data_IF_865729005290
#
_entry.id   IF_865729005290
#
_cell.length_a   1.000
_cell.length_b   1.000
_cell.length_c   1.000
_cell.angle_alpha   90.00
_cell.angle_beta   90.00
_cell.angle_gamma   90.00
#
_symmetry.space_group_name_H-M   'P 1'
#
loop_
_entity.id
_entity.type
_entity.pdbx_description
1 polymer ?
2 non-polymer ?
3 water ?
#
# COMPACT_ATOMS: atom_id res chain seq x y z
N UNK A 9 15.23 16.47 -4.26
CA UNK A 9 13.95 15.89 -3.76
C UNK A 9 14.19 14.43 -3.34
N UNK A 10 13.12 13.65 -3.23
CA UNK A 10 13.26 12.26 -2.80
C UNK A 10 13.85 11.36 -3.90
N UNK A 11 14.52 10.26 -3.51
CA UNK A 11 14.95 9.28 -4.51
C UNK A 11 13.73 8.69 -5.20
N UNK A 12 13.92 8.06 -6.37
CA UNK A 12 12.81 7.41 -7.07
C UNK A 12 12.71 5.94 -6.69
N UNK A 13 11.53 5.54 -6.24
CA UNK A 13 11.31 4.16 -5.81
C UNK A 13 10.54 3.41 -6.88
N UNK A 14 11.01 2.21 -7.17
CA UNK A 14 10.44 1.43 -8.27
C UNK A 14 10.26 -0.01 -7.78
N UNK A 15 9.00 -0.47 -7.72
CA UNK A 15 8.74 -1.82 -7.27
C UNK A 15 8.93 -2.77 -8.45
N UNK A 16 9.70 -3.83 -8.22
CA UNK A 16 9.85 -4.93 -9.18
C UNK A 16 8.56 -5.76 -9.13
N UNK A 17 7.88 -5.85 -10.28
CA UNK A 17 6.62 -6.56 -10.36
C UNK A 17 6.86 -8.06 -10.53
N UNK A 18 6.70 -8.81 -9.43
CA UNK A 18 7.05 -10.22 -9.43
C UNK A 18 6.06 -11.06 -10.23
N UNK A 19 4.94 -10.47 -10.65
CA UNK A 19 4.05 -11.17 -11.56
C UNK A 19 4.70 -11.38 -12.93
N UNK A 20 5.67 -10.51 -13.30
CA UNK A 20 6.22 -10.52 -14.66
C UNK A 20 7.71 -10.69 -14.75
N UNK A 21 8.41 -10.48 -13.64
CA UNK A 21 9.87 -10.58 -13.65
C UNK A 21 10.37 -10.86 -12.24
N UNK A 22 11.69 -10.78 -12.05
CA UNK A 22 12.28 -10.91 -10.73
C UNK A 22 13.37 -9.85 -10.60
N UNK A 23 13.77 -9.57 -9.36
CA UNK A 23 14.76 -8.55 -9.12
C UNK A 23 16.09 -8.83 -9.83
N UNK A 24 16.50 -10.10 -9.86
CA UNK A 24 17.76 -10.44 -10.53
C UNK A 24 17.74 -9.99 -11.99
N UNK A 25 16.62 -10.22 -12.68
CA UNK A 25 16.53 -9.84 -14.09
C UNK A 25 16.50 -8.34 -14.28
N UNK A 26 15.80 -7.62 -13.39
CA UNK A 26 15.75 -6.18 -13.52
C UNK A 26 17.14 -5.58 -13.29
N UNK A 27 17.81 -6.08 -12.26
CA UNK A 27 19.16 -5.63 -11.95
C UNK A 27 20.07 -5.83 -13.16
N UNK A 28 20.01 -7.03 -13.74
CA UNK A 28 20.87 -7.32 -14.89
C UNK A 28 20.57 -6.38 -16.08
N UNK A 29 19.29 -6.08 -16.31
CA UNK A 29 18.93 -5.16 -17.38
C UNK A 29 19.56 -3.78 -17.20
N UNK A 30 19.41 -3.21 -15.99
CA UNK A 30 19.98 -1.92 -15.72
C UNK A 30 21.50 -1.92 -15.78
N UNK A 31 22.12 -3.00 -15.32
CA UNK A 31 23.58 -3.13 -15.43
C UNK A 31 24.00 -3.00 -16.90
N UNK A 32 23.23 -3.61 -17.80
CA UNK A 32 23.58 -3.60 -19.22
C UNK A 32 23.38 -2.23 -19.85
N UNK A 33 22.62 -1.37 -19.18
CA UNK A 33 22.47 0.04 -19.57
C UNK A 33 23.51 0.95 -18.90
N UNK A 34 24.47 0.34 -18.20
CA UNK A 34 25.54 1.09 -17.56
C UNK A 34 25.25 1.63 -16.16
N UNK A 35 24.18 1.13 -15.53
CA UNK A 35 23.93 1.45 -14.13
C UNK A 35 24.78 0.54 -13.25
N UNK A 36 25.12 1.05 -12.07
CA UNK A 36 25.96 0.32 -11.15
C UNK A 36 25.13 -0.13 -9.94
N UNK A 37 24.98 -1.44 -9.76
CA UNK A 37 24.15 -1.99 -8.68
C UNK A 37 24.94 -2.06 -7.38
N UNK A 38 24.41 -1.42 -6.34
CA UNK A 38 25.10 -1.35 -5.04
C UNK A 38 24.61 -2.36 -3.99
N UNK A 39 23.75 -3.30 -4.39
CA UNK A 39 23.22 -4.28 -3.46
C UNK A 39 22.06 -3.69 -2.69
N UNK A 40 21.87 -4.18 -1.48
CA UNK A 40 20.84 -3.64 -0.59
C UNK A 40 21.42 -2.56 0.31
N UNK A 41 20.69 -1.44 0.44
CA UNK A 41 21.08 -0.36 1.33
C UNK A 41 21.15 -0.85 2.78
N UNK A 42 22.11 -0.31 3.53
CA UNK A 42 22.24 -0.60 4.95
C UNK A 42 21.41 0.38 5.78
N UNK A 43 21.17 1.55 5.22
CA UNK A 43 20.53 2.66 5.92
C UNK A 43 19.88 3.62 4.94
N UNK A 44 19.02 4.52 5.43
CA UNK A 44 18.48 5.59 4.60
C UNK A 44 19.54 6.54 4.11
N UNK A 45 20.61 6.69 4.88
CA UNK A 45 21.72 7.52 4.40
C UNK A 45 22.25 7.00 3.07
N UNK A 46 22.29 5.68 2.89
CA UNK A 46 22.65 5.08 1.60
C UNK A 46 21.76 5.55 0.47
N UNK A 47 20.46 5.66 0.74
CA UNK A 47 19.52 6.14 -0.27
C UNK A 47 19.68 7.63 -0.50
N UNK A 48 19.96 8.36 0.58
CA UNK A 48 20.18 9.82 0.49
C UNK A 48 21.44 10.13 -0.31
N UNK A 49 22.37 9.19 -0.31
CA UNK A 49 23.67 9.36 -1.00
C UNK A 49 23.63 8.98 -2.47
N UNK A 50 22.55 8.33 -2.92
CA UNK A 50 22.38 7.89 -4.31
C UNK A 50 22.56 8.98 -5.35
N UNK A 51 23.52 8.77 -6.25
CA UNK A 51 23.76 9.72 -7.32
C UNK A 51 24.31 9.00 -8.55
N UNK A 52 24.38 9.74 -9.66
CA UNK A 52 24.87 9.19 -10.91
C UNK A 52 23.96 8.07 -11.37
N UNK A 53 24.56 6.96 -11.78
CA UNK A 53 23.78 5.80 -12.22
C UNK A 53 23.89 4.62 -11.25
N UNK A 54 24.05 4.94 -9.97
CA UNK A 54 23.98 3.96 -8.91
C UNK A 54 22.51 3.64 -8.66
N UNK A 55 22.25 2.40 -8.22
CA UNK A 55 20.92 2.05 -7.71
C UNK A 55 21.06 0.93 -6.70
N UNK A 56 20.03 0.78 -5.86
CA UNK A 56 20.10 -0.29 -4.88
C UNK A 56 18.73 -0.70 -4.41
N UNK A 57 18.70 -1.78 -3.66
CA UNK A 57 17.45 -2.24 -3.05
C UNK A 57 17.23 -1.46 -1.76
N UNK A 58 15.95 -1.19 -1.48
CA UNK A 58 15.55 -0.52 -0.23
C UNK A 58 16.11 -1.28 0.99
N UNK A 59 16.48 -0.57 2.07
CA UNK A 59 16.97 -1.32 3.23
C UNK A 59 15.92 -2.21 3.91
N UNK A 60 14.64 -1.95 3.72
CA UNK A 60 13.59 -2.72 4.40
C UNK A 60 12.53 -3.34 3.49
N UNK A 61 12.17 -2.65 2.43
CA UNK A 61 11.04 -3.05 1.60
C UNK A 61 11.47 -4.07 0.55
N UNK A 62 10.90 -5.28 0.60
CA UNK A 62 11.29 -6.27 -0.40
C UNK A 62 10.85 -5.83 -1.81
N UNK A 63 11.67 -6.15 -2.79
CA UNK A 63 11.38 -5.92 -4.22
C UNK A 63 11.36 -4.45 -4.59
N UNK A 64 11.87 -3.58 -3.72
CA UNK A 64 11.81 -2.15 -4.02
C UNK A 64 13.19 -1.61 -4.35
N UNK A 65 13.40 -1.32 -5.63
CA UNK A 65 14.63 -0.66 -6.07
C UNK A 65 14.55 0.84 -5.92
N UNK A 66 15.71 1.47 -5.77
CA UNK A 66 15.80 2.91 -5.51
C UNK A 66 16.85 3.54 -6.43
N UNK A 67 16.46 4.61 -7.10
CA UNK A 67 17.30 5.34 -8.08
C UNK A 67 17.45 6.79 -7.64
N UNK A 68 18.51 7.47 -8.10
CA UNK A 68 18.65 8.90 -7.78
C UNK A 68 17.41 9.72 -8.15
N UNK A 69 17.15 10.78 -7.38
CA UNK A 69 15.98 11.64 -7.59
C UNK A 69 15.74 12.05 -9.05
N UNK A 70 16.82 12.31 -9.80
CA UNK A 70 16.62 12.82 -11.15
C UNK A 70 16.67 11.74 -12.23
N UNK A 71 15.96 10.63 -12.02
CA UNK A 71 15.79 9.61 -13.06
C UNK A 71 14.32 9.27 -13.37
N UNK A 72 13.95 9.41 -14.64
CA UNK A 72 12.60 9.09 -15.08
C UNK A 72 12.60 7.72 -15.75
N UNK A 73 11.64 6.89 -15.37
CA UNK A 73 11.53 5.55 -15.92
C UNK A 73 10.19 5.28 -16.62
N UNK A 74 9.33 6.30 -16.69
CA UNK A 74 7.98 6.21 -17.27
C UNK A 74 8.01 5.73 -18.72
N UNK A 75 9.15 5.96 -19.36
CA UNK A 75 9.33 5.68 -20.77
C UNK A 75 10.27 4.50 -21.01
N UNK A 76 10.74 3.90 -19.92
CA UNK A 76 11.71 2.79 -19.96
C UNK A 76 11.07 1.50 -20.49
N UNK A 77 11.82 0.70 -21.28
CA UNK A 77 11.23 -0.53 -21.82
C UNK A 77 10.60 -1.40 -20.73
N UNK A 78 11.21 -1.40 -19.54
CA UNK A 78 10.74 -2.25 -18.45
C UNK A 78 9.47 -1.70 -17.80
N UNK A 79 9.28 -0.39 -17.89
CA UNK A 79 8.02 0.18 -17.47
C UNK A 79 6.90 -0.25 -18.42
N UNK A 80 7.12 -0.07 -19.73
CA UNK A 80 6.15 -0.52 -20.72
C UNK A 80 5.73 -1.98 -20.55
N UNK A 81 6.72 -2.81 -20.28
CA UNK A 81 6.54 -4.25 -20.11
C UNK A 81 5.86 -4.61 -18.78
N UNK A 82 5.63 -3.60 -17.94
CA UNK A 82 5.00 -3.82 -16.61
C UNK A 82 5.93 -4.51 -15.63
N UNK A 83 7.24 -4.44 -15.89
CA UNK A 83 8.22 -5.04 -14.98
C UNK A 83 8.49 -4.14 -13.80
N UNK A 84 8.25 -2.84 -13.98
CA UNK A 84 8.47 -1.83 -12.95
C UNK A 84 7.21 -1.07 -12.67
N UNK A 85 6.95 -0.82 -11.39
CA UNK A 85 5.79 -0.02 -11.01
C UNK A 85 6.31 1.09 -10.11
N UNK A 86 6.07 2.33 -10.53
CA UNK A 86 6.63 3.46 -9.83
C UNK A 86 5.71 3.69 -8.64
N UNK A 87 6.21 3.44 -7.44
CA UNK A 87 5.36 3.45 -6.22
C UNK A 87 6.15 4.03 -5.07
N UNK A 88 5.62 5.11 -4.45
CA UNK A 88 6.24 5.76 -3.27
C UNK A 88 6.60 4.69 -2.25
N UNK A 89 7.70 4.91 -1.54
CA UNK A 89 8.21 3.96 -0.58
C UNK A 89 7.14 3.56 0.47
N UNK A 90 6.46 4.54 1.05
CA UNK A 90 5.51 4.24 2.12
C UNK A 90 4.26 3.58 1.55
N UNK A 91 3.93 3.89 0.27
CA UNK A 91 2.79 3.27 -0.42
C UNK A 91 2.93 1.76 -0.51
N UNK A 92 4.17 1.29 -0.41
CA UNK A 92 4.43 -0.17 -0.44
C UNK A 92 4.13 -0.86 0.90
N UNK A 93 3.89 -0.09 1.95
CA UNK A 93 3.66 -0.67 3.27
C UNK A 93 2.34 -1.44 3.39
N UNK A 94 1.22 -0.86 2.97
CA UNK A 94 -0.06 -1.54 3.31
C UNK A 94 -0.21 -2.95 2.75
N UNK A 95 0.11 -3.18 1.47
CA UNK A 95 -0.05 -4.55 0.99
C UNK A 95 0.96 -5.51 1.65
N UNK A 96 2.19 -5.03 1.87
CA UNK A 96 3.21 -5.87 2.49
C UNK A 96 2.77 -6.29 3.89
N UNK A 97 2.20 -5.35 4.65
CA UNK A 97 1.75 -5.61 6.01
C UNK A 97 0.47 -6.47 6.06
N UNK A 98 -0.39 -6.31 5.05
CA UNK A 98 -1.60 -7.11 4.99
C UNK A 98 -1.24 -8.57 4.73
N UNK A 99 -0.28 -8.75 3.84
CA UNK A 99 0.35 -10.06 3.56
C UNK A 99 -0.67 -11.20 3.31
N UNK A 100 -1.62 -10.97 2.39
CA UNK A 100 -2.58 -12.05 2.16
C UNK A 100 -1.89 -13.21 1.44
N UNK A 101 -2.18 -14.45 1.84
CA UNK A 101 -1.49 -15.55 1.12
C UNK A 101 -2.13 -15.82 -0.24
N UNK A 102 -1.33 -16.27 -1.20
CA UNK A 102 -1.89 -16.73 -2.47
C UNK A 102 -3.12 -17.63 -2.25
N UNK A 103 -4.18 -17.31 -2.99
CA UNK A 103 -5.45 -18.04 -2.90
C UNK A 103 -6.52 -17.37 -2.04
N UNK A 104 -6.13 -16.36 -1.26
CA UNK A 104 -7.08 -15.70 -0.40
C UNK A 104 -8.00 -14.74 -1.16
N UNK A 105 -9.09 -14.35 -0.48
CA UNK A 105 -9.97 -13.29 -0.97
C UNK A 105 -9.75 -12.01 -0.19
N UNK A 106 -9.61 -10.93 -0.95
CA UNK A 106 -9.18 -9.63 -0.42
C UNK A 106 -10.14 -8.56 -0.95
N UNK A 107 -10.47 -7.58 -0.13
CA UNK A 107 -11.15 -6.39 -0.61
C UNK A 107 -10.17 -5.22 -0.59
N UNK A 108 -10.08 -4.51 -1.72
CA UNK A 108 -9.40 -3.23 -1.79
C UNK A 108 -10.51 -2.18 -1.87
N UNK A 109 -10.80 -1.56 -0.73
CA UNK A 109 -12.03 -0.79 -0.54
C UNK A 109 -12.09 0.51 -1.33
N UNK A 110 -10.94 1.18 -1.45
CA UNK A 110 -10.82 2.45 -2.16
C UNK A 110 -9.61 2.34 -3.06
N UNK A 111 -9.81 1.73 -4.25
CA UNK A 111 -8.71 1.06 -4.94
C UNK A 111 -7.95 1.85 -6.00
N UNK A 112 -8.63 2.77 -6.68
CA UNK A 112 -8.04 3.39 -7.86
C UNK A 112 -7.04 4.44 -7.45
N UNK A 113 -5.99 4.65 -8.25
CA UNK A 113 -5.70 4.06 -9.55
C UNK A 113 -4.92 2.73 -9.54
N UNK A 114 -4.89 2.05 -8.39
CA UNK A 114 -4.56 0.61 -8.35
C UNK A 114 -3.15 0.22 -7.96
N UNK A 115 -2.35 1.16 -7.45
CA UNK A 115 -0.99 0.82 -7.10
C UNK A 115 -0.96 -0.28 -6.05
N UNK A 116 -1.71 -0.08 -4.96
CA UNK A 116 -1.76 -1.10 -3.93
C UNK A 116 -2.45 -2.38 -4.39
N UNK A 117 -3.45 -2.25 -5.27
CA UNK A 117 -4.13 -3.44 -5.83
C UNK A 117 -3.09 -4.30 -6.58
N UNK A 118 -2.24 -3.64 -7.37
CA UNK A 118 -1.24 -4.39 -8.13
C UNK A 118 -0.24 -5.09 -7.20
N UNK A 119 0.08 -4.42 -6.09
CA UNK A 119 0.97 -5.00 -5.10
C UNK A 119 0.31 -6.22 -4.44
N UNK A 120 -0.96 -6.07 -4.03
CA UNK A 120 -1.70 -7.22 -3.50
C UNK A 120 -1.67 -8.39 -4.47
N UNK A 121 -1.89 -8.11 -5.77
CA UNK A 121 -1.92 -9.17 -6.78
C UNK A 121 -0.57 -9.88 -6.89
N UNK A 122 0.51 -9.12 -6.75
CA UNK A 122 1.83 -9.73 -6.75
C UNK A 122 2.00 -10.65 -5.54
N UNK A 123 1.55 -10.20 -4.38
CA UNK A 123 1.66 -11.04 -3.17
C UNK A 123 0.81 -12.32 -3.27
N UNK A 124 -0.36 -12.17 -3.88
CA UNK A 124 -1.22 -13.32 -4.16
C UNK A 124 -0.71 -14.22 -5.29
N UNK A 125 0.32 -13.78 -6.03
CA UNK A 125 0.79 -14.52 -7.22
C UNK A 125 -0.38 -14.82 -8.16
N UNK A 126 -1.29 -13.85 -8.27
CA UNK A 126 -2.49 -13.95 -9.13
C UNK A 126 -3.41 -15.14 -8.77
N UNK A 127 -3.30 -15.64 -7.54
CA UNK A 127 -4.18 -16.71 -7.09
C UNK A 127 -5.13 -16.14 -6.03
N UNK A 128 -6.43 -16.41 -6.19
CA UNK A 128 -7.45 -15.87 -5.31
C UNK A 128 -8.18 -14.74 -5.97
N UNK A 129 -8.75 -13.82 -5.17
CA UNK A 129 -9.57 -12.74 -5.70
C UNK A 129 -9.31 -11.46 -4.95
N UNK A 130 -9.22 -10.36 -5.69
CA UNK A 130 -9.24 -9.03 -5.09
C UNK A 130 -10.50 -8.35 -5.58
N UNK A 131 -11.43 -8.09 -4.67
CA UNK A 131 -12.60 -7.31 -5.00
C UNK A 131 -12.24 -5.86 -4.74
N UNK A 132 -12.08 -5.09 -5.81
CA UNK A 132 -11.67 -3.68 -5.71
C UNK A 132 -12.84 -2.78 -6.05
N UNK A 133 -12.88 -1.61 -5.40
CA UNK A 133 -13.96 -0.66 -5.58
C UNK A 133 -13.43 0.75 -5.68
N UNK A 134 -14.08 1.56 -6.51
CA UNK A 134 -13.81 3.00 -6.48
C UNK A 134 -15.00 3.69 -7.14
N UNK A 135 -15.16 4.97 -6.84
CA UNK A 135 -16.22 5.75 -7.46
C UNK A 135 -15.76 6.64 -8.63
N UNK A 136 -14.44 6.87 -8.74
CA UNK A 136 -13.92 7.80 -9.74
C UNK A 136 -13.62 7.15 -11.11
N UNK A 137 -14.41 7.50 -12.14
CA UNK A 137 -14.23 6.87 -13.46
C UNK A 137 -12.84 7.06 -14.08
N UNK A 138 -12.28 8.27 -13.99
CA UNK A 138 -10.96 8.54 -14.56
C UNK A 138 -9.86 7.72 -13.87
N UNK A 139 -9.89 7.68 -12.54
CA UNK A 139 -8.91 6.88 -11.80
C UNK A 139 -9.11 5.39 -12.07
N UNK A 140 -10.36 4.96 -12.22
CA UNK A 140 -10.67 3.57 -12.59
C UNK A 140 -10.11 3.21 -13.96
N UNK A 141 -10.11 4.19 -14.88
CA UNK A 141 -9.56 3.97 -16.22
C UNK A 141 -8.05 3.81 -16.14
N UNK A 142 -7.38 4.65 -15.33
CA UNK A 142 -5.94 4.51 -15.07
C UNK A 142 -5.64 3.16 -14.44
N UNK A 143 -6.52 2.73 -13.55
CA UNK A 143 -6.37 1.43 -12.88
C UNK A 143 -6.45 0.25 -13.86
N UNK A 144 -7.40 0.28 -14.79
CA UNK A 144 -7.49 -0.75 -15.82
C UNK A 144 -6.15 -0.86 -16.56
N UNK A 145 -5.57 0.30 -16.90
CA UNK A 145 -4.32 0.32 -17.65
C UNK A 145 -3.20 -0.30 -16.82
N UNK A 146 -3.10 0.13 -15.55
CA UNK A 146 -2.04 -0.39 -14.68
C UNK A 146 -2.16 -1.90 -14.46
N UNK A 147 -3.36 -2.36 -14.11
CA UNK A 147 -3.59 -3.79 -13.85
C UNK A 147 -3.20 -4.65 -15.05
N UNK A 148 -3.59 -4.23 -16.26
CA UNK A 148 -3.27 -5.00 -17.44
C UNK A 148 -1.78 -4.97 -17.74
N UNK A 149 -1.20 -3.77 -17.65
CA UNK A 149 0.25 -3.61 -17.87
C UNK A 149 1.04 -4.50 -16.90
N UNK A 150 0.56 -4.61 -15.67
CA UNK A 150 1.26 -5.41 -14.64
C UNK A 150 0.89 -6.90 -14.68
N UNK A 151 -0.02 -7.28 -15.58
CA UNK A 151 -0.37 -8.68 -15.71
C UNK A 151 -1.23 -9.21 -14.59
N UNK A 152 -2.03 -8.33 -13.97
CA UNK A 152 -2.93 -8.74 -12.89
C UNK A 152 -4.17 -9.40 -13.51
N UNK A 153 -4.53 -10.58 -13.03
CA UNK A 153 -5.66 -11.33 -13.56
C UNK A 153 -6.66 -11.75 -12.48
N UNK A 154 -6.39 -11.38 -11.22
CA UNK A 154 -7.17 -11.83 -10.07
C UNK A 154 -8.07 -10.73 -9.47
N UNK A 155 -8.20 -9.62 -10.19
CA UNK A 155 -8.98 -8.49 -9.69
C UNK A 155 -10.35 -8.34 -10.36
N UNK A 156 -11.39 -8.30 -9.52
CA UNK A 156 -12.74 -7.96 -9.95
C UNK A 156 -12.99 -6.53 -9.54
N UNK A 157 -12.98 -5.65 -10.53
CA UNK A 157 -13.06 -4.21 -10.30
C UNK A 157 -14.46 -3.68 -10.53
N UNK A 158 -14.96 -2.91 -9.56
CA UNK A 158 -16.33 -2.39 -9.62
C UNK A 158 -16.37 -0.90 -9.34
N UNK A 159 -17.17 -0.17 -10.11
CA UNK A 159 -17.43 1.23 -9.84
C UNK A 159 -18.61 1.30 -8.87
N UNK A 160 -18.29 1.38 -7.58
CA UNK A 160 -19.28 1.24 -6.51
C UNK A 160 -18.80 1.98 -5.27
N UNK A 161 -19.77 2.49 -4.50
CA UNK A 161 -19.51 3.07 -3.18
C UNK A 161 -19.21 1.95 -2.21
N UNK A 162 -18.05 1.99 -1.57
CA UNK A 162 -17.66 0.93 -0.65
C UNK A 162 -18.69 0.75 0.47
N UNK A 163 -19.31 1.85 0.88
CA UNK A 163 -20.29 1.80 1.96
C UNK A 163 -21.57 1.07 1.53
N UNK A 164 -21.76 0.96 0.22
CA UNK A 164 -22.89 0.25 -0.38
C UNK A 164 -22.61 -1.24 -0.60
N UNK A 165 -21.37 -1.67 -0.37
CA UNK A 165 -20.98 -3.07 -0.52
C UNK A 165 -21.43 -3.83 0.72
N UNK A 166 -22.32 -4.80 0.53
CA UNK A 166 -22.91 -5.51 1.66
C UNK A 166 -22.01 -6.60 2.23
N UNK A 167 -21.65 -6.48 3.52
CA UNK A 167 -20.87 -7.51 4.19
C UNK A 167 -21.52 -8.89 4.17
N UNK A 168 -22.84 -8.95 4.00
CA UNK A 168 -23.55 -10.24 3.98
C UNK A 168 -23.74 -10.79 2.57
N UNK A 169 -23.26 -10.06 1.57
CA UNK A 169 -23.26 -10.51 0.17
C UNK A 169 -22.41 -11.78 0.04
N UNK A 170 -23.01 -12.88 -0.46
CA UNK A 170 -22.29 -14.16 -0.59
C UNK A 170 -20.96 -14.07 -1.31
N UNK A 171 -20.84 -13.11 -2.23
CA UNK A 171 -19.60 -12.92 -2.99
C UNK A 171 -18.41 -12.63 -2.08
N UNK A 172 -18.66 -12.04 -0.91
CA UNK A 172 -17.57 -11.61 -0.03
C UNK A 172 -17.41 -12.45 1.23
N UNK A 173 -18.11 -13.60 1.27
CA UNK A 173 -18.12 -14.44 2.46
C UNK A 173 -16.77 -15.07 2.84
N UNK A 174 -15.84 -15.17 1.89
CA UNK A 174 -14.53 -15.75 2.20
C UNK A 174 -13.44 -14.68 2.28
N UNK A 175 -13.83 -13.40 2.25
CA UNK A 175 -12.85 -12.32 2.34
C UNK A 175 -12.25 -12.31 3.74
N UNK A 176 -10.94 -12.55 3.83
CA UNK A 176 -10.26 -12.54 5.12
C UNK A 176 -9.39 -11.31 5.33
N UNK A 177 -9.15 -10.58 4.25
CA UNK A 177 -8.19 -9.47 4.25
C UNK A 177 -8.79 -8.25 3.57
N UNK A 178 -8.60 -7.08 4.19
CA UNK A 178 -9.06 -5.84 3.61
C UNK A 178 -7.98 -4.77 3.66
N UNK A 179 -7.82 -4.08 2.53
CA UNK A 179 -6.97 -2.90 2.42
C UNK A 179 -7.89 -1.68 2.30
N UNK A 180 -7.77 -0.74 3.24
CA UNK A 180 -8.57 0.46 3.23
C UNK A 180 -7.67 1.69 3.21
N UNK A 181 -7.67 2.39 2.06
CA UNK A 181 -6.73 3.47 1.79
C UNK A 181 -7.55 4.62 1.21
N UNK A 182 -8.34 5.28 2.07
CA UNK A 182 -9.34 6.26 1.62
C UNK A 182 -8.75 7.62 1.28
N UNK A 183 -9.53 8.46 0.57
CA UNK A 183 -9.11 9.84 0.29
C UNK A 183 -8.81 10.53 1.61
N UNK A 184 -7.80 11.40 1.61
CA UNK A 184 -7.40 12.12 2.82
C UNK A 184 -6.97 13.56 2.53
N UNK A 185 -6.61 14.26 3.61
CA UNK A 185 -6.67 15.73 3.76
C UNK A 185 -6.45 16.63 2.57
N UNK A 186 -5.19 17.06 2.35
CA UNK A 186 -4.92 18.15 1.41
C UNK A 186 -5.33 19.50 1.98
N UNK A 205 -7.79 20.37 4.50
CA UNK A 205 -8.71 21.38 5.03
C UNK A 205 -10.16 21.10 4.57
N UNK A 206 -10.32 19.94 3.94
CA UNK A 206 -11.62 19.32 3.63
C UNK A 206 -11.93 18.36 4.80
N UNK A 207 -11.43 18.75 5.97
CA UNK A 207 -10.95 17.81 6.98
C UNK A 207 -11.99 16.97 7.72
N UNK A 208 -13.01 17.63 8.27
CA UNK A 208 -13.98 16.93 9.08
C UNK A 208 -14.81 15.95 8.24
N UNK A 209 -15.08 16.33 7.00
CA UNK A 209 -15.80 15.46 6.07
C UNK A 209 -14.98 14.24 5.69
N UNK A 210 -13.69 14.45 5.39
CA UNK A 210 -12.76 13.35 5.09
C UNK A 210 -12.64 12.39 6.25
N UNK A 211 -12.44 12.91 7.45
CA UNK A 211 -12.36 12.07 8.62
C UNK A 211 -13.67 11.33 8.86
N UNK A 212 -14.79 11.98 8.52
CA UNK A 212 -16.09 11.33 8.58
C UNK A 212 -16.19 10.10 7.70
N UNK A 213 -15.80 10.24 6.44
CA UNK A 213 -15.81 9.09 5.55
C UNK A 213 -14.84 8.00 6.01
N UNK A 214 -13.67 8.40 6.48
CA UNK A 214 -12.66 7.44 6.94
C UNK A 214 -13.20 6.59 8.08
N UNK A 215 -13.84 7.24 9.05
CA UNK A 215 -14.46 6.50 10.14
C UNK A 215 -15.59 5.59 9.67
N UNK A 216 -16.46 6.09 8.79
CA UNK A 216 -17.56 5.29 8.25
C UNK A 216 -17.03 4.07 7.51
N UNK A 217 -16.03 4.29 6.67
CA UNK A 217 -15.45 3.21 5.89
C UNK A 217 -14.73 2.18 6.75
N UNK A 218 -14.02 2.64 7.78
CA UNK A 218 -13.30 1.69 8.64
C UNK A 218 -14.29 0.86 9.46
N UNK A 219 -15.28 1.51 10.06
CA UNK A 219 -16.28 0.76 10.81
C UNK A 219 -17.01 -0.26 9.92
N UNK A 220 -17.33 0.13 8.70
CA UNK A 220 -17.98 -0.73 7.73
C UNK A 220 -17.12 -1.95 7.40
N UNK A 221 -15.84 -1.71 7.11
CA UNK A 221 -14.93 -2.80 6.79
C UNK A 221 -14.82 -3.83 7.91
N UNK A 222 -14.81 -3.35 9.17
CA UNK A 222 -14.66 -4.23 10.32
C UNK A 222 -15.88 -5.14 10.54
N UNK A 223 -16.96 -4.86 9.82
CA UNK A 223 -18.17 -5.69 9.92
C UNK A 223 -18.17 -6.89 8.97
N UNK A 224 -17.12 -7.00 8.15
CA UNK A 224 -17.10 -8.09 7.17
C UNK A 224 -16.90 -9.42 7.90
N UNK A 225 -17.81 -10.39 7.65
CA UNK A 225 -17.98 -11.51 8.57
C UNK A 225 -16.76 -12.38 8.83
N UNK A 226 -15.92 -12.55 7.80
CA UNK A 226 -14.79 -13.47 7.91
C UNK A 226 -13.44 -12.75 8.03
N UNK A 227 -13.49 -11.44 8.28
CA UNK A 227 -12.29 -10.60 8.32
C UNK A 227 -11.29 -11.02 9.38
N UNK A 228 -10.02 -11.18 8.98
CA UNK A 228 -8.95 -11.56 9.91
C UNK A 228 -7.94 -10.44 10.11
N UNK A 229 -7.64 -9.75 9.01
CA UNK A 229 -6.69 -8.63 9.09
C UNK A 229 -7.09 -7.53 8.13
N UNK A 230 -6.96 -6.30 8.61
CA UNK A 230 -7.26 -5.12 7.82
C UNK A 230 -6.10 -4.17 7.95
N UNK A 231 -5.72 -3.54 6.84
CA UNK A 231 -4.76 -2.45 6.94
C UNK A 231 -5.42 -1.15 6.53
N UNK A 232 -5.28 -0.14 7.39
CA UNK A 232 -5.84 1.19 7.15
C UNK A 232 -4.67 2.14 6.91
N UNK A 233 -4.75 2.91 5.83
CA UNK A 233 -3.67 3.85 5.53
C UNK A 233 -4.17 5.16 4.97
N UNK A 234 -3.40 6.22 5.22
CA UNK A 234 -3.63 7.53 4.58
C UNK A 234 -2.30 8.13 4.20
N UNK A 235 -2.32 9.21 3.41
CA UNK A 235 -1.10 9.98 3.16
C UNK A 235 -1.20 11.30 3.92
N UNK A 236 -1.89 11.25 5.06
CA UNK A 236 -2.07 12.44 5.91
C UNK A 236 -1.12 12.43 7.10
N UNK A 237 -0.75 13.65 7.51
CA UNK A 237 -0.01 13.89 8.75
C UNK A 237 -0.94 14.16 9.94
N UNK A 238 -2.24 14.25 9.67
CA UNK A 238 -3.22 14.70 10.67
C UNK A 238 -3.75 13.59 11.58
N UNK A 239 -3.53 13.76 12.88
CA UNK A 239 -4.07 12.84 13.87
C UNK A 239 -5.58 12.57 13.68
N UNK A 240 -6.33 13.59 13.27
CA UNK A 240 -7.77 13.46 13.10
C UNK A 240 -8.15 12.38 12.06
N UNK A 241 -7.29 12.20 11.05
CA UNK A 241 -7.53 11.24 9.99
C UNK A 241 -6.88 9.88 10.23
N UNK A 242 -6.07 9.81 11.28
CA UNK A 242 -5.15 8.70 11.48
C UNK A 242 -5.42 7.99 12.80
N UNK A 243 -4.67 8.34 13.83
CA UNK A 243 -4.85 7.71 15.13
C UNK A 243 -6.30 7.85 15.66
N UNK A 244 -6.92 9.02 15.41
CA UNK A 244 -8.29 9.25 15.93
C UNK A 244 -9.29 8.32 15.26
N UNK A 245 -9.11 8.10 13.97
CA UNK A 245 -10.00 7.22 13.21
C UNK A 245 -9.88 5.79 13.73
N UNK A 246 -8.65 5.32 13.92
CA UNK A 246 -8.41 3.97 14.39
C UNK A 246 -8.93 3.79 15.80
N UNK A 247 -8.64 4.77 16.64
CA UNK A 247 -9.11 4.77 18.03
C UNK A 247 -10.62 4.62 18.07
N UNK A 248 -11.31 5.46 17.32
CA UNK A 248 -12.79 5.47 17.29
C UNK A 248 -13.37 4.18 16.73
N UNK A 249 -12.73 3.64 15.69
CA UNK A 249 -13.22 2.38 15.11
C UNK A 249 -13.05 1.22 16.06
N UNK A 250 -11.96 1.20 16.82
CA UNK A 250 -11.69 0.12 17.74
C UNK A 250 -12.67 0.15 18.91
N UNK A 251 -13.15 1.34 19.23
CA UNK A 251 -14.14 1.52 20.30
C UNK A 251 -15.56 1.13 19.85
N UNK A 252 -15.73 0.77 18.58
CA UNK A 252 -17.05 0.35 18.04
C UNK A 252 -17.54 -0.97 18.62
N UNK A 253 -16.73 -2.01 18.47
CA UNK A 253 -16.96 -3.30 19.09
C UNK A 253 -15.74 -3.65 19.91
N UNK A 254 -15.66 -3.10 21.14
CA UNK A 254 -14.50 -3.32 21.98
C UNK A 254 -14.21 -4.81 22.14
N UNK A 255 -12.96 -5.18 21.95
CA UNK A 255 -12.51 -6.55 22.13
C UNK A 255 -12.52 -7.43 20.88
N UNK A 256 -13.20 -6.97 19.82
CA UNK A 256 -13.31 -7.74 18.58
C UNK A 256 -12.00 -7.67 17.79
N UNK A 257 -11.36 -6.49 17.83
CA UNK A 257 -10.13 -6.24 17.04
C UNK A 257 -9.05 -5.60 17.91
N UNK A 258 -7.80 -5.81 17.51
CA UNK A 258 -6.65 -5.21 18.21
C UNK A 258 -5.68 -4.67 17.17
N UNK A 259 -4.82 -3.74 17.57
CA UNK A 259 -3.68 -3.35 16.72
C UNK A 259 -2.55 -4.36 16.83
N UNK A 260 -2.07 -4.79 15.67
CA UNK A 260 -0.92 -5.67 15.60
C UNK A 260 0.37 -4.83 15.52
N UNK A 261 1.49 -5.29 16.14
CA UNK A 261 2.75 -4.51 16.15
C UNK A 261 3.56 -4.51 14.82
N UNK A 262 3.32 -3.49 14.02
CA UNK A 262 3.82 -3.42 12.65
C UNK A 262 5.31 -3.14 12.57
N UNK A 263 6.01 -3.88 11.69
CA UNK A 263 7.38 -3.56 11.24
C UNK A 263 8.22 -2.77 12.26
N UNK A 264 8.65 -3.42 13.34
CA UNK A 264 9.47 -2.77 14.39
C UNK A 264 10.68 -1.99 13.86
N UNK A 265 11.27 -2.44 12.76
CA UNK A 265 12.46 -1.78 12.19
C UNK A 265 12.17 -0.42 11.53
N UNK A 266 10.89 -0.09 11.39
CA UNK A 266 10.49 1.20 10.84
C UNK A 266 10.29 2.15 12.03
N UNK A 267 11.18 3.14 12.19
CA UNK A 267 11.26 3.86 13.48
C UNK A 267 10.24 4.98 13.69
N UNK A 268 9.53 5.39 12.65
CA UNK A 268 8.55 6.46 12.77
C UNK A 268 7.19 5.80 13.05
N UNK A 269 6.71 6.02 14.26
CA UNK A 269 5.53 5.31 14.76
C UNK A 269 4.29 6.21 14.84
N UNK A 270 3.14 5.60 15.07
CA UNK A 270 1.91 6.35 15.37
C UNK A 270 2.16 7.23 16.59
N UNK A 271 1.50 8.39 16.63
CA UNK A 271 1.51 9.24 17.82
C UNK A 271 0.97 8.49 19.05
N UNK A 272 1.55 8.76 20.21
CA UNK A 272 1.18 8.05 21.43
C UNK A 272 -0.08 8.65 22.05
N UNK A 273 -1.20 8.56 21.34
CA UNK A 273 -2.45 9.22 21.74
C UNK A 273 -3.45 8.28 22.41
N UNK A 274 -3.20 6.97 22.30
CA UNK A 274 -4.00 5.95 22.98
C UNK A 274 -3.17 4.67 23.14
N UNK A 275 -3.57 3.78 24.04
CA UNK A 275 -2.79 2.56 24.27
C UNK A 275 -2.68 1.70 23.01
N UNK A 276 -1.46 1.44 22.57
CA UNK A 276 -1.23 0.62 21.39
C UNK A 276 -0.99 1.43 20.13
N UNK A 277 -1.18 2.75 20.19
CA UNK A 277 -1.10 3.58 18.98
C UNK A 277 0.27 3.49 18.34
N UNK A 278 1.30 3.27 19.15
CA UNK A 278 2.68 3.15 18.64
C UNK A 278 2.86 1.93 17.76
N UNK A 279 1.90 1.03 17.76
CA UNK A 279 1.93 -0.10 16.85
C UNK A 279 1.68 0.34 15.40
N UNK A 280 1.09 1.51 15.20
CA UNK A 280 0.94 2.07 13.84
C UNK A 280 2.27 2.64 13.32
N UNK A 281 2.33 2.86 12.00
CA UNK A 281 3.49 3.53 11.40
C UNK A 281 3.12 4.91 10.89
N UNK A 282 4.09 5.82 10.95
CA UNK A 282 3.97 7.10 10.26
C UNK A 282 5.20 7.24 9.35
N UNK A 283 5.20 8.28 8.51
CA UNK A 283 6.26 8.46 7.50
C UNK A 283 6.28 9.92 7.10
N UNK A 284 7.42 10.38 6.64
CA UNK A 284 7.55 11.74 6.12
C UNK A 284 8.81 11.82 5.28
N UNK A 285 8.90 12.84 4.42
CA UNK A 285 10.14 12.97 3.64
C UNK A 285 11.41 12.99 4.47
N UNK A 286 11.38 13.71 5.60
CA UNK A 286 12.54 13.87 6.43
C UNK A 286 12.90 12.66 7.26
N UNK A 287 11.91 11.83 7.61
CA UNK A 287 12.16 10.74 8.55
C UNK A 287 12.31 9.40 7.84
N UNK A 288 11.60 9.24 6.72
CA UNK A 288 11.50 7.94 6.06
C UNK A 288 11.68 8.01 4.53
N UNK A 289 12.10 9.17 4.04
CA UNK A 289 12.28 9.39 2.58
C UNK A 289 11.03 9.01 1.75
N UNK A 290 9.86 9.35 2.26
CA UNK A 290 8.62 9.04 1.60
C UNK A 290 7.64 10.17 1.76
N UNK A 291 6.51 10.07 1.07
CA UNK A 291 5.31 10.84 1.36
C UNK A 291 5.00 10.81 2.86
N UNK A 292 4.35 11.85 3.34
CA UNK A 292 3.63 11.73 4.62
C UNK A 292 2.68 10.54 4.48
N UNK A 293 2.56 9.74 5.54
CA UNK A 293 1.80 8.50 5.44
C UNK A 293 1.53 7.99 6.84
N UNK A 294 0.51 7.15 6.94
CA UNK A 294 0.12 6.54 8.21
C UNK A 294 -0.43 5.17 7.88
N UNK A 295 -0.07 4.16 8.65
CA UNK A 295 -0.66 2.83 8.48
C UNK A 295 -0.92 2.13 9.81
N UNK A 296 -2.09 1.52 9.92
CA UNK A 296 -2.46 0.71 11.09
C UNK A 296 -2.81 -0.68 10.64
N UNK A 297 -2.27 -1.68 11.35
CA UNK A 297 -2.57 -3.10 11.07
C UNK A 297 -3.52 -3.57 12.16
N UNK A 298 -4.73 -3.94 11.73
CA UNK A 298 -5.81 -4.29 12.67
C UNK A 298 -6.13 -5.77 12.49
N UNK A 299 -6.13 -6.53 13.58
CA UNK A 299 -6.38 -7.97 13.47
C UNK A 299 -7.53 -8.42 14.37
N UNK A 300 -8.24 -9.47 13.92
CA UNK A 300 -9.31 -10.06 14.70
C UNK A 300 -8.75 -10.73 15.94
N UNK A 301 -9.41 -10.51 17.08
CA UNK A 301 -9.05 -11.20 18.32
C UNK A 301 -9.75 -12.56 18.36
#
# INVERSE_FOLDING_TARGET
GSRPGPASQLPRFVRVNTLKTCSDDVVDYFKRQGFSYQGRASSLDDLRALKGKHFLLDPLMPELLVFPAQTDLHEHPLYRAGHLILQDRASCLPAMLLDPPPGSHVIDACAAPGNKTSHLAALLKNQGKIFAFDLDAKRLASMATLLARAGVSCCELAEEDFLAVSPSDPRYHEVHYILLDPSCSGSGMPSRQLEEPGAGTPSPVRLHALAGFQQRALCHALTFPSLQRLVYSTCSLCQEENEDVVRDALQQNPGAFRLAPALPAWPHRGLSTFPGAEHCLRASPETTLSSGFFVAVIERVEVPRRARG
#
